data_IF_494525253452
#
_entry.id   IF_494525253452
#
_cell.length_a   1.000
_cell.length_b   1.000
_cell.length_c   1.000
_cell.angle_alpha   90.00
_cell.angle_beta   90.00
_cell.angle_gamma   90.00
#
_symmetry.space_group_name_H-M   'P 1'
#
loop_
_entity.id
_entity.type
_entity.pdbx_description
1 polymer ?
#
# COMPACT_ATOMS: atom_id res chain seq x y z
N UNK A 1 8.47 -12.41 6.99
CA UNK A 1 8.32 -13.08 5.60
C UNK A 1 8.39 -14.89 5.61
N UNK A 2 9.87 -15.07 5.54
CA UNK A 2 10.27 -16.56 4.87
C UNK A 2 10.17 -17.01 6.41
N UNK A 3 9.76 -16.38 7.59
CA UNK A 3 9.76 -17.42 8.60
C UNK A 3 8.00 -17.70 8.68
N UNK A 4 7.21 -16.99 7.94
CA UNK A 4 5.85 -17.13 7.86
C UNK A 4 5.49 -18.11 6.75
N UNK A 5 6.10 -18.17 5.79
CA UNK A 5 5.92 -18.78 4.66
C UNK A 5 6.32 -19.94 4.11
N UNK A 6 5.67 -21.27 4.22
CA UNK A 6 6.02 -22.45 3.54
C UNK A 6 6.89 -22.27 1.94
N UNK A 7 7.92 -22.27 1.29
CA UNK A 7 8.50 -22.02 0.07
C UNK A 7 8.78 -23.32 -0.12
N UNK A 8 9.22 -24.05 0.55
CA UNK A 8 9.41 -25.81 -0.18
C UNK A 8 8.28 -26.83 -0.50
N UNK A 9 7.22 -26.63 0.49
CA UNK A 9 6.13 -27.98 -0.08
C UNK A 9 6.03 -27.63 -1.20
N UNK A 10 5.41 -28.96 -1.99
CA UNK A 10 4.65 -28.95 -3.25
C UNK A 10 3.19 -28.17 -3.16
N UNK A 11 3.06 -27.28 -3.78
CA UNK A 11 1.16 -26.85 -4.41
C UNK A 11 0.23 -28.16 -5.49
N UNK A 12 -0.28 -28.48 -4.64
CA UNK A 12 -2.01 -29.67 -5.56
C UNK A 12 -2.87 -28.47 -5.75
N UNK A 13 -3.18 -28.61 -6.85
CA UNK A 13 -4.31 -27.90 -7.54
C UNK A 13 -5.61 -28.78 -6.22
N UNK A 14 -6.96 -27.50 -5.86
CA UNK A 14 -7.18 -25.93 -6.52
C UNK A 14 -5.99 -25.77 -5.44
N UNK A 15 -5.84 -24.13 -5.94
CA UNK A 15 -5.66 -23.27 -5.67
C UNK A 15 -6.00 -22.21 -4.57
N UNK A 16 -6.04 -21.77 -3.56
CA UNK A 16 -6.56 -21.38 -2.65
C UNK A 16 -5.61 -19.55 -2.64
N UNK A 17 -6.89 -18.61 -2.54
CA UNK A 17 -6.73 -17.29 -2.53
C UNK A 17 -6.66 -16.75 -0.83
N UNK A 18 -5.86 -15.72 -0.26
CA UNK A 18 -5.97 -15.23 1.29
C UNK A 18 -6.80 -14.21 1.36
N UNK A 19 -7.38 -15.13 2.30
CA UNK A 19 -9.48 -14.45 3.08
C UNK A 19 -8.60 -13.95 4.24
N UNK A 20 -9.08 -12.74 4.58
CA UNK A 20 -8.65 -11.49 5.99
C UNK A 20 -10.25 -11.70 6.54
N UNK A 21 -10.50 -11.43 7.63
CA UNK A 21 -11.50 -11.74 8.34
C UNK A 21 -12.42 -10.70 7.98
N UNK A 22 -13.38 -10.59 7.68
CA UNK A 22 -14.32 -8.84 6.96
C UNK A 22 -15.12 -8.67 8.05
N UNK A 23 -15.04 -9.38 9.17
CA UNK A 23 -16.47 -9.17 10.30
C UNK A 23 -15.53 -8.21 11.38
N UNK A 24 -14.08 -8.07 11.11
CA UNK A 24 -14.02 -7.25 12.07
C UNK A 24 -14.54 -6.41 12.74
N UNK A 25 -14.56 -5.69 14.19
CA UNK A 25 -15.44 -4.51 14.35
C UNK A 25 -14.85 -3.34 14.06
N UNK A 26 -15.83 -2.75 13.69
CA UNK A 26 -15.49 -1.32 13.07
C UNK A 26 -14.70 -0.35 14.37
N UNK A 27 -13.67 0.38 14.32
CA UNK A 27 -13.38 0.91 15.05
C UNK A 27 -11.86 2.00 14.36
N UNK A 28 -11.87 2.89 15.40
CA UNK A 28 -10.38 3.89 14.96
C UNK A 28 -9.37 3.44 14.99
N UNK A 29 -9.24 1.99 14.93
CA UNK A 29 -8.02 1.21 15.22
C UNK A 29 -7.78 0.97 13.47
N UNK A 30 -9.04 0.09 13.15
CA UNK A 30 -9.28 -0.22 11.62
C UNK A 30 -9.85 1.09 11.03
N UNK A 31 -9.69 1.98 10.75
CA UNK A 31 -9.80 3.25 10.22
C UNK A 31 -11.19 3.62 9.63
N UNK A 32 -12.49 2.48 10.19
CA UNK A 32 -13.84 2.16 9.40
C UNK A 32 -14.58 4.21 9.20
N UNK A 33 -14.04 4.70 9.98
CA UNK A 33 -14.69 6.36 10.00
C UNK A 33 -14.29 6.95 9.04
N UNK A 34 -13.02 6.13 8.21
CA UNK A 34 -12.99 7.00 6.85
C UNK A 34 -14.17 6.43 5.83
N UNK A 35 -14.25 7.35 5.33
CA UNK A 35 -15.23 6.92 3.98
C UNK A 35 -14.86 5.77 2.99
N UNK A 36 -13.86 5.92 2.53
CA UNK A 36 -13.29 4.85 1.95
C UNK A 36 -12.76 3.39 2.29
N UNK A 37 -12.74 3.58 3.47
CA UNK A 37 -12.46 2.28 4.46
C UNK A 37 -13.90 1.56 4.93
N UNK A 38 -14.93 2.59 5.62
CA UNK A 38 -16.55 2.08 5.82
C UNK A 38 -16.91 1.61 4.30
N UNK A 39 -16.43 2.47 3.53
CA UNK A 39 -17.56 1.82 2.45
C UNK A 39 -16.79 1.28 1.25
N UNK A 40 -15.80 0.42 1.69
CA UNK A 40 -15.42 -0.28 0.71
C UNK A 40 -15.34 -1.53 0.03
N UNK A 41 -17.13 -1.46 0.04
CA UNK A 41 -17.72 -2.31 -0.99
C UNK A 41 -17.81 -1.79 -2.15
N UNK A 42 -17.96 0.16 -2.28
CA UNK A 42 -18.69 0.52 -3.44
C UNK A 42 -17.15 0.92 -3.94
N UNK A 43 -16.08 0.96 -3.43
CA UNK A 43 -14.40 1.73 -4.23
C UNK A 43 -14.31 1.48 -5.41
N UNK A 44 -13.93 2.01 -6.16
CA UNK A 44 -13.68 2.17 -7.40
C UNK A 44 -12.35 2.16 -7.39
N UNK A 45 -11.54 0.76 -7.54
CA UNK A 45 -9.90 0.74 -7.74
C UNK A 45 -9.78 -0.13 -8.71
N UNK A 46 -8.40 0.47 -9.11
CA UNK A 46 -7.58 0.21 -10.29
C UNK A 46 -6.78 -0.63 -9.73
N UNK A 47 -6.59 -2.45 -10.53
CA UNK A 47 -5.17 -3.19 -9.58
C UNK A 47 -3.72 -2.29 -10.05
N UNK A 48 -2.88 -2.80 -9.24
CA UNK A 48 -1.92 -2.43 -9.45
C UNK A 48 -0.57 -3.57 -9.77
N UNK A 49 -0.53 -3.75 -10.87
CA UNK A 49 0.29 -4.56 -11.47
C UNK A 49 1.80 -4.77 -11.48
N UNK A 50 2.09 -3.17 -11.24
CA UNK A 50 3.15 -3.16 -11.26
C UNK A 50 4.55 -3.64 -10.40
N UNK A 51 2.96 -3.82 -8.95
CA UNK A 51 3.40 -4.54 -7.70
C UNK A 51 3.67 -6.03 -7.73
N UNK A 52 3.59 -6.49 -8.56
CA UNK A 52 3.68 -8.46 -8.84
C UNK A 52 5.35 -8.45 -8.51
N UNK A 53 6.25 -7.70 -9.07
CA UNK A 53 7.37 -8.24 -8.69
C UNK A 53 8.23 -8.22 -7.09
N UNK A 54 7.41 -7.22 -6.58
CA UNK A 54 7.97 -7.11 -5.54
C UNK A 54 7.21 -8.01 -4.16
N UNK A 55 5.69 -8.35 -4.66
CA UNK A 55 5.24 -9.43 -4.48
C UNK A 55 6.06 -10.61 -3.87
N UNK A 56 5.98 -11.11 -5.25
CA UNK A 56 6.88 -12.48 -5.48
C UNK A 56 8.64 -12.28 -4.75
N UNK A 57 8.94 -11.25 -4.70
CA UNK A 57 10.28 -11.15 -4.26
C UNK A 57 9.86 -11.24 -2.39
N UNK A 58 9.14 -10.46 -2.38
CA UNK A 58 8.91 -10.36 -0.86
C UNK A 58 8.20 -11.39 -0.41
N UNK A 59 7.90 -12.12 -1.34
CA UNK A 59 7.26 -13.80 -0.87
C UNK A 59 8.49 -15.04 -0.90
N UNK A 60 9.36 -14.37 -1.25
CA UNK A 60 10.93 -15.30 -1.76
C UNK A 60 10.10 -16.46 -2.22
N UNK A 61 9.69 -16.29 -3.58
CA UNK A 61 8.79 -16.82 -4.39
C UNK A 61 10.01 -17.38 -5.46
N UNK A 62 10.74 -18.11 -5.37
CA UNK A 62 12.15 -18.28 -6.60
C UNK A 62 11.65 -19.47 -7.56
N UNK A 63 10.66 -19.55 -8.24
CA UNK A 63 10.39 -21.19 -8.75
C UNK A 63 9.80 -20.82 -10.03
N UNK A 64 10.32 -21.18 -10.89
CA UNK A 64 9.97 -21.62 -12.12
C UNK A 64 8.46 -21.45 -12.64
N UNK A 65 8.28 -20.81 -13.87
CA UNK A 65 6.27 -19.89 -13.47
C UNK A 65 6.22 -19.25 -12.52
N UNK A 66 6.29 -17.72 -13.14
CA UNK A 66 5.65 -16.89 -12.03
C UNK A 66 4.04 -16.64 -11.90
N UNK A 67 3.48 -17.74 -11.53
CA UNK A 67 2.05 -17.99 -11.16
C UNK A 67 1.43 -17.02 -9.88
N UNK A 68 1.00 -16.30 -9.97
CA UNK A 68 0.68 -15.07 -8.88
C UNK A 68 -0.27 -15.95 -8.23
N UNK A 69 -0.64 -17.19 -8.40
CA UNK A 69 -1.90 -18.19 -7.64
C UNK A 69 -1.17 -18.88 -6.42
N UNK A 70 0.39 -19.39 -6.99
CA UNK A 70 1.16 -19.97 -6.23
C UNK A 70 1.28 -19.19 -4.49
N UNK A 71 1.74 -18.16 -5.24
CA UNK A 71 1.96 -16.90 -4.19
C UNK A 71 0.97 -17.02 -3.09
N UNK A 72 -0.54 -16.85 -3.69
CA UNK A 72 -1.52 -16.62 -3.16
C UNK A 72 -2.06 -17.75 -1.93
N UNK A 73 -1.87 -18.86 -2.35
CA UNK A 73 -2.14 -20.22 -1.92
C UNK A 73 -1.28 -20.45 -0.67
N UNK A 74 -0.02 -19.89 -0.69
CA UNK A 74 1.06 -20.31 0.27
C UNK A 74 0.45 -19.00 1.04
N UNK A 75 0.18 -17.94 1.04
CA UNK A 75 0.09 -16.87 1.61
C UNK A 75 -1.35 -17.35 2.50
N UNK A 76 -2.42 -18.01 2.01
CA UNK A 76 -3.91 -18.49 2.43
C UNK A 76 -3.15 -19.48 3.43
N UNK A 77 -2.80 -20.24 2.83
CA UNK A 77 -2.06 -21.52 4.12
C UNK A 77 -1.63 -21.37 5.28
N UNK A 78 -0.90 -20.29 4.97
CA UNK A 78 0.27 -19.75 6.06
C UNK A 78 -0.58 -18.68 7.08
N UNK A 79 -1.78 -18.11 6.59
CA UNK A 79 -2.86 -17.55 7.51
C UNK A 79 -3.95 -18.64 7.99
N UNK A 80 -4.12 -19.67 7.51
CA UNK A 80 -4.83 -20.94 7.96
C UNK A 80 -4.01 -21.20 9.19
N UNK A 81 -3.09 -20.79 9.54
CA UNK A 81 -2.56 -21.59 10.58
C UNK A 81 -1.90 -20.37 12.06
N UNK A 82 -2.29 -18.96 11.75
CA UNK A 82 -1.58 -17.44 12.44
C UNK A 82 -2.90 -16.37 11.54
N UNK A 83 -4.13 -16.62 11.57
CA UNK A 83 -4.67 -15.54 11.25
C UNK A 83 -4.56 -14.22 11.90
N UNK A 84 -4.26 -13.86 12.94
CA UNK A 84 -3.83 -13.10 13.58
C UNK A 84 -2.35 -12.41 12.79
N UNK A 85 -1.49 -12.80 12.03
CA UNK A 85 -0.35 -12.16 11.73
C UNK A 85 -0.59 -10.86 10.59
N UNK A 86 0.08 -9.69 11.50
CA UNK A 86 -0.77 -8.30 10.55
C UNK A 86 0.87 -8.23 9.58
N UNK A 87 1.68 -9.24 9.25
CA UNK A 87 2.75 -9.64 8.36
C UNK A 87 1.93 -10.03 7.11
N UNK A 88 1.31 -11.73 7.33
CA UNK A 88 0.29 -12.15 6.68
C UNK A 88 -0.66 -11.33 5.84
N UNK A 89 -1.15 -10.58 6.67
CA UNK A 89 -2.35 -9.94 6.33
C UNK A 89 -1.94 -8.53 5.40
N UNK A 90 -0.66 -8.37 5.29
CA UNK A 90 0.16 -7.35 4.63
C UNK A 90 0.54 -8.03 3.06
N UNK A 91 0.74 -9.18 3.15
CA UNK A 91 1.23 -9.90 2.19
C UNK A 91 -0.63 -10.04 0.97
N UNK A 92 -0.55 -10.54 1.99
CA UNK A 92 -2.65 -10.96 1.50
C UNK A 92 -2.92 -9.50 0.83
N UNK A 93 -3.07 -8.28 1.34
CA UNK A 93 -3.64 -7.04 0.85
C UNK A 93 -2.67 -6.58 -0.19
N UNK A 94 -0.86 -6.91 -0.18
CA UNK A 94 -0.30 -6.61 -1.59
C UNK A 94 -0.80 -7.47 -2.45
N UNK A 95 -1.33 -8.30 -2.01
CA UNK A 95 -1.99 -9.80 -3.16
C UNK A 95 -3.27 -8.65 -4.33
N UNK A 96 -4.04 -8.38 -3.29
CA UNK A 96 -5.23 -7.92 -3.71
C UNK A 96 -5.08 -6.87 -4.58
N UNK A 97 -4.48 -5.65 -4.04
CA UNK A 97 -3.83 -4.90 -4.52
C UNK A 97 -3.25 -4.63 -6.05
N UNK A 98 -2.80 -5.61 -6.38
CA UNK A 98 -2.27 -6.56 -7.55
C UNK A 98 -3.75 -6.67 -8.16
N UNK A 99 -4.52 -7.66 -8.14
CA UNK A 99 -6.04 -8.12 -8.74
C UNK A 99 -6.95 -7.09 -8.79
N UNK A 100 -6.35 -6.15 -8.55
CA UNK A 100 -7.96 -4.79 -8.57
C UNK A 100 -9.32 -5.20 -7.55
N UNK A 101 -8.69 -5.81 -6.58
CA UNK A 101 -9.48 -6.71 -5.30
C UNK A 101 -9.39 -5.00 -4.55
N UNK A 102 -9.72 -4.19 -4.68
CA UNK A 102 -10.00 -2.71 -3.51
C UNK A 102 -10.31 -3.04 -1.83
N UNK A 103 -11.71 -3.61 -2.10
CA UNK A 103 -12.56 -3.90 -0.75
C UNK A 103 -11.70 -5.19 0.06
N UNK A 104 -10.97 -6.34 -0.64
CA UNK A 104 -10.38 -7.47 -0.18
C UNK A 104 -9.14 -7.09 0.42
N UNK A 105 -8.61 -5.88 -0.09
CA UNK A 105 -7.12 -5.31 -0.19
C UNK A 105 -7.78 -4.23 1.44
N UNK A 106 -8.05 -3.82 1.08
CA UNK A 106 -8.94 -2.72 2.83
C UNK A 106 -9.26 -3.82 3.91
N UNK A 107 -9.84 -4.76 3.88
CA UNK A 107 -10.10 -5.68 4.60
C UNK A 107 -9.05 -6.21 5.37
N UNK A 108 -8.00 -6.70 4.26
CA UNK A 108 -6.88 -7.31 4.80
C UNK A 108 -5.90 -6.27 5.56
N UNK A 109 -6.14 -4.89 5.15
CA UNK A 109 -5.22 -4.00 5.71
C UNK A 109 -5.72 -3.51 7.15
N UNK A 110 -7.24 -3.93 7.31
CA UNK A 110 -7.97 -3.55 8.48
C UNK A 110 -7.14 -4.25 9.60
N UNK A 111 -7.25 -5.78 8.82
CA UNK A 111 -6.71 -6.86 9.75
C UNK A 111 -5.13 -6.92 10.22
N UNK A 112 -4.24 -6.37 9.17
CA UNK A 112 -3.10 -6.00 9.72
C UNK A 112 -3.09 -4.84 10.96
N UNK A 113 -3.94 -3.84 10.53
CA UNK A 113 -3.83 -2.43 11.51
C UNK A 113 -4.25 -3.11 13.12
N UNK A 114 -5.31 -4.09 13.03
CA UNK A 114 -5.85 -4.62 14.42
C UNK A 114 -4.65 -5.23 15.03
N UNK A 115 -4.28 -6.23 14.28
CA UNK A 115 -3.18 -7.45 15.03
C UNK A 115 -1.67 -6.50 15.33
N UNK A 116 -1.20 -5.55 14.51
CA UNK A 116 0.28 -5.29 14.22
C UNK A 116 0.51 -4.08 15.77
N UNK A 117 1.27 -4.42 15.64
CA UNK A 117 1.97 -3.09 17.30
C UNK A 117 2.02 -1.92 16.59
N UNK A 118 1.87 -1.11 17.57
CA UNK A 118 1.94 0.37 17.24
C UNK A 118 3.11 1.21 16.10
N UNK A 119 3.91 0.54 16.73
CA UNK A 119 5.26 0.69 15.88
C UNK A 119 5.53 -0.31 14.61
N UNK A 120 5.05 -0.67 14.24
CA UNK A 120 4.79 -1.59 12.73
C UNK A 120 3.69 -1.35 12.08
N UNK A 121 2.87 -0.54 12.41
CA UNK A 121 1.59 0.05 11.33
C UNK A 121 1.89 1.17 10.50
N UNK A 122 3.30 1.60 9.93
CA UNK A 122 3.74 1.98 9.20
C UNK A 122 3.30 1.40 8.05
N UNK A 123 3.56 -0.06 8.08
CA UNK A 123 3.61 -0.59 6.71
C UNK A 123 1.93 -1.02 6.17
N UNK A 124 1.14 -0.89 6.83
CA UNK A 124 -0.40 -0.85 6.41
C UNK A 124 -0.89 -0.03 6.34
N UNK A 125 -0.15 1.16 6.96
CA UNK A 125 -0.88 2.76 6.75
C UNK A 125 -0.40 3.19 5.72
N UNK A 126 0.86 3.08 4.77
CA UNK A 126 1.22 3.44 3.59
C UNK A 126 0.53 2.71 2.47
N UNK A 127 0.40 1.41 2.96
CA UNK A 127 -0.52 0.38 1.69
C UNK A 127 -2.02 1.07 1.51
N UNK A 128 -2.63 1.35 2.94
CA UNK A 128 -4.01 2.05 3.05
C UNK A 128 -3.98 3.29 1.86
N UNK A 129 -2.75 4.00 2.44
CA UNK A 129 -2.96 5.66 1.82
C UNK A 129 -2.76 5.11 0.07
N UNK A 130 -2.02 4.36 -0.26
CA UNK A 130 -2.01 3.67 -1.77
C UNK A 130 -3.14 3.33 -2.63
N UNK A 131 -3.73 2.60 -1.78
CA UNK A 131 -5.29 1.79 -1.97
C UNK A 131 -6.27 3.05 -2.39
N UNK A 132 -6.07 4.23 -1.05
CA UNK A 132 -6.95 5.48 -1.17
C UNK A 132 -7.09 6.02 -2.95
N UNK A 133 -5.25 6.41 -2.50
CA UNK A 133 -5.27 7.22 -3.84
C UNK A 133 -5.07 7.01 -5.26
N UNK A 134 -5.13 5.23 -5.02
CA UNK A 134 -6.02 4.79 -6.95
C UNK A 134 -7.18 4.97 -6.61
N UNK A 135 -7.68 4.72 -5.70
CA UNK A 135 -9.12 4.96 -5.42
C UNK A 135 -10.03 6.56 -5.82
N UNK A 136 -8.67 7.25 -5.98
CA UNK A 136 -9.03 9.08 -6.01
C UNK A 136 -9.30 9.80 -4.62
N UNK A 137 -9.41 8.97 -3.64
CA UNK A 137 -9.48 10.08 -2.52
C UNK A 137 -8.76 10.39 -1.80
N UNK A 138 -8.02 11.49 -2.38
CA UNK A 138 -6.75 12.49 -1.72
C UNK A 138 -6.85 12.54 -0.42
N UNK A 139 -7.55 13.47 0.10
CA UNK A 139 -7.98 13.72 1.32
C UNK A 139 -8.00 12.70 2.50
N UNK A 140 -8.59 11.41 2.41
CA UNK A 140 -8.34 10.54 3.41
C UNK A 140 -7.04 9.80 3.43
N UNK A 141 -6.67 9.63 1.82
CA UNK A 141 -5.25 9.05 1.87
C UNK A 141 -4.05 10.31 2.26
N UNK A 142 -4.42 11.38 2.73
CA UNK A 142 -3.57 12.28 3.58
C UNK A 142 -3.32 12.15 4.66
N UNK A 143 -4.76 12.20 5.41
CA UNK A 143 -5.35 11.02 6.81
C UNK A 143 -4.05 10.21 7.05
N UNK A 144 -4.46 9.29 6.66
CA UNK A 144 -3.63 7.68 6.90
C UNK A 144 -1.99 7.75 6.10
N UNK A 145 -1.35 8.60 5.28
CA UNK A 145 0.23 8.73 5.30
C UNK A 145 0.42 9.45 5.95
N UNK A 146 0.04 11.22 6.91
CA UNK A 146 0.30 11.37 7.63
C UNK A 146 0.32 10.76 9.35
N UNK A 147 -0.13 9.74 8.90
CA UNK A 147 -0.23 8.75 10.44
C UNK A 147 1.17 7.95 10.35
N UNK A 148 1.41 7.41 9.29
CA UNK A 148 2.36 6.46 8.78
C UNK A 148 3.78 7.41 8.86
N UNK A 149 3.91 8.93 8.86
CA UNK A 149 5.00 9.67 8.96
C UNK A 149 4.77 10.06 10.48
N UNK A 150 3.97 9.88 11.24
CA UNK A 150 4.03 9.81 12.70
C UNK A 150 4.21 8.65 13.23
N UNK A 151 3.89 7.32 12.82
CA UNK A 151 4.36 6.33 13.36
C UNK A 151 5.95 5.85 13.19
N UNK A 152 6.86 6.26 11.80
CA UNK A 152 8.06 6.05 11.35
C UNK A 152 8.38 7.31 10.09
N UNK A 153 8.72 8.44 11.39
CA UNK A 153 9.34 9.63 10.74
C UNK A 153 10.45 9.25 9.81
N UNK A 154 11.29 7.97 9.79
CA UNK A 154 12.69 7.76 9.27
C UNK A 154 12.45 6.81 8.31
N UNK A 155 10.90 6.91 7.78
CA UNK A 155 10.81 5.88 6.35
C UNK A 155 10.31 7.14 5.15
N UNK A 156 11.85 6.61 4.02
CA UNK A 156 11.70 7.62 3.14
C UNK A 156 9.83 7.80 2.22
N UNK A 157 9.45 5.91 2.42
CA UNK A 157 8.03 5.60 1.27
C UNK A 157 6.87 6.53 2.38
N UNK A 158 7.20 6.73 3.42
CA UNK A 158 6.07 7.30 3.83
C UNK A 158 5.49 8.97 3.98
N UNK A 159 6.92 9.38 3.50
CA UNK A 159 6.98 10.60 2.94
C UNK A 159 6.46 10.79 1.95
N UNK A 160 7.04 9.98 0.70
CA UNK A 160 6.73 9.73 -0.53
C UNK A 160 5.10 9.42 -1.02
N UNK A 161 4.18 8.47 0.10
CA UNK A 161 3.03 8.26 -0.05
C UNK A 161 2.27 9.56 0.38
N UNK A 162 2.80 10.08 1.67
CA UNK A 162 2.10 11.63 2.33
C UNK A 162 2.27 12.63 0.51
N UNK A 163 3.35 13.29 0.10
CA UNK A 163 3.96 13.74 -0.79
C UNK A 163 2.73 13.10 -2.42
N UNK A 164 2.62 12.11 -2.29
CA UNK A 164 1.37 11.32 -3.66
C UNK A 164 0.27 12.08 -3.13
N UNK A 165 -0.16 11.73 -1.23
CA UNK A 165 -1.76 12.54 -1.17
C UNK A 165 -2.01 13.82 -1.45
N UNK A 166 -0.77 14.19 -1.12
CA UNK A 166 -0.66 16.27 -1.16
C UNK A 166 -1.09 16.24 -2.92
N UNK A 167 -0.09 15.78 -3.57
CA UNK A 167 0.20 16.00 -5.19
C UNK A 167 -1.75 15.84 -5.50
N UNK A 168 -2.68 14.81 -5.15
CA UNK A 168 -3.40 14.41 -5.73
C UNK A 168 -4.97 15.21 -5.39
N UNK A 169 -4.14 16.32 -4.02
CA UNK A 169 -4.98 17.12 -3.67
C UNK A 169 -4.72 19.10 -4.13
N UNK A 170 -4.08 18.69 -5.29
CA UNK A 170 -2.85 19.65 -6.18
C UNK A 170 -2.22 20.58 -5.31
N UNK A 171 -2.14 20.24 -4.00
CA UNK A 171 -0.87 20.65 -3.20
C UNK A 171 0.44 20.17 -3.37
N UNK A 172 0.72 21.23 -4.61
CA UNK A 172 2.32 20.93 -5.17
C UNK A 172 3.25 21.38 -4.43
N UNK A 173 3.55 22.29 -3.39
CA UNK A 173 4.46 22.40 -2.64
C UNK A 173 4.77 21.85 -1.30
N UNK A 174 3.51 21.44 -0.52
CA UNK A 174 3.52 20.44 0.26
C UNK A 174 4.35 18.83 -0.78
N UNK A 175 3.70 18.20 -1.62
CA UNK A 175 3.94 17.66 -2.01
C UNK A 175 5.53 17.87 -2.21
N UNK A 176 6.18 18.63 -2.62
CA UNK A 176 7.71 18.98 -3.10
C UNK A 176 8.17 18.54 -1.76
N UNK A 177 7.85 19.44 -0.66
CA UNK A 177 8.67 19.28 0.58
C UNK A 177 8.26 17.52 0.93
N UNK A 178 7.49 17.05 0.68
CA UNK A 178 7.46 15.70 1.45
C UNK A 178 8.23 14.63 0.16
N UNK A 179 8.37 14.65 -0.55
CA UNK A 179 9.69 14.21 -1.48
C UNK A 179 10.99 14.74 -1.21
N UNK A 180 11.13 16.33 -0.83
CA UNK A 180 12.39 16.86 -0.39
C UNK A 180 13.08 15.97 1.39
N UNK A 181 11.67 15.30 2.04
CA UNK A 181 11.65 14.59 3.26
C UNK A 181 12.12 13.06 3.05
N UNK A 182 11.59 13.14 1.85
CA UNK A 182 12.33 11.66 1.39
C UNK A 182 13.54 11.36 1.13
N UNK A 183 14.20 12.81 0.13
CA UNK A 183 15.27 12.29 -0.42
C UNK A 183 16.63 13.27 0.56
N UNK A 184 16.14 14.27 1.64
CA UNK A 184 17.11 13.93 2.92
C UNK A 184 17.15 12.43 3.96
N UNK A 185 16.36 11.99 4.15
CA UNK A 185 16.58 10.35 4.39
C UNK A 185 17.40 9.66 3.87
N UNK A 186 17.26 10.03 2.41
CA UNK A 186 18.02 8.42 1.39
C UNK A 186 17.74 9.45 0.27
N UNK A 187 19.19 10.05 -0.53
CA UNK A 187 18.99 10.58 -1.19
C UNK A 187 18.86 10.06 -2.42
N UNK A 188 19.52 8.36 -2.85
CA UNK A 188 19.06 8.34 -4.32
C UNK A 188 17.72 7.42 -4.31
N UNK A 189 16.42 7.55 -3.47
CA UNK A 189 15.12 7.23 -3.16
C UNK A 189 14.86 7.24 -4.70
N UNK A 190 14.46 6.15 -5.47
CA UNK A 190 14.34 6.39 -6.84
C UNK A 190 12.80 7.11 -7.02
N UNK A 191 12.20 6.45 -6.03
CA UNK A 191 10.56 7.50 -6.40
C UNK A 191 10.45 8.33 -5.84
N UNK A 192 11.05 9.12 -4.95
CA UNK A 192 10.65 10.51 -4.70
C UNK A 192 11.34 11.05 -5.56
N UNK A 193 12.96 10.57 -6.41
CA UNK A 193 13.65 11.10 -7.14
C UNK A 193 12.56 11.39 -8.44
N UNK A 194 11.42 10.71 -8.94
CA UNK A 194 11.13 10.17 -9.63
C UNK A 194 9.70 11.20 -10.01
N UNK A 195 9.00 11.65 -8.37
CA UNK A 195 7.80 12.23 -8.46
C UNK A 195 8.29 14.00 -8.56
N UNK A 196 9.67 14.04 -7.68
CA UNK A 196 10.21 15.67 -7.85
C UNK A 196 10.18 16.07 -9.31
N UNK A 197 10.98 15.24 -9.63
CA UNK A 197 11.05 15.76 -11.04
C UNK A 197 9.23 16.16 -12.07
N UNK A 198 8.89 14.91 -11.85
CA UNK A 198 7.38 14.77 -12.36
C UNK A 198 6.83 16.13 -11.72
N UNK A 199 6.53 16.95 -10.84
CA UNK A 199 5.87 17.86 -10.17
C UNK A 199 6.99 19.21 -10.89
N UNK A 200 8.25 19.11 -10.60
CA UNK A 200 8.73 20.10 -11.29
C UNK A 200 8.48 20.77 -12.83
N UNK A 201 8.47 19.56 -13.57
CA UNK A 201 8.34 19.68 -14.95
C UNK A 201 6.75 20.31 -15.21
N UNK A 202 5.94 19.59 -14.46
CA UNK A 202 4.48 20.69 -14.49
C UNK A 202 4.39 21.64 -14.04
N UNK A 203 5.00 22.19 -12.87
CA UNK A 203 5.23 23.96 -12.93
C UNK A 203 5.95 24.33 -13.79
N UNK A 204 7.00 24.38 -14.25
CA UNK A 204 7.35 24.79 -15.46
C UNK A 204 7.10 25.06 -16.55
N UNK A 205 6.15 24.04 -16.91
CA UNK A 205 5.23 23.80 -18.32
C UNK A 205 3.86 24.74 -17.91
N UNK A 206 3.39 24.53 -16.85
CA UNK A 206 2.34 25.89 -16.14
C UNK A 206 2.39 26.97 -16.09
N UNK A 207 4.03 27.67 -15.78
CA UNK A 207 4.26 28.83 -15.64
C UNK A 207 4.84 29.63 -17.01
N UNK A 208 4.83 28.68 -18.24
CA UNK A 208 5.31 28.94 -19.42
C UNK A 208 3.55 29.07 -20.15
N UNK A 209 2.80 28.51 -20.45
CA UNK A 209 1.90 28.66 -20.56
C UNK A 209 1.21 29.84 -19.70
N UNK A 210 1.22 30.09 -19.07
CA UNK A 210 0.52 31.68 -18.56
C UNK A 210 1.53 32.83 -18.58
N UNK A 211 2.55 32.80 -19.68
CA UNK A 211 3.38 33.89 -20.24
C UNK A 211 3.04 34.24 -21.07
N UNK A 212 2.29 32.90 -22.27
CA UNK A 212 1.57 33.22 -23.27
C UNK A 212 0.24 32.67 -23.40
N UNK A 213 -0.03 33.84 -23.79
CA UNK A 213 -2.27 33.45 -24.31
C UNK A 213 -2.01 33.26 -25.64
#
# INVERSE_FOLDING_TARGET
VAEHIDLTSPLQEPFSEPVCNPALPASMHTLDHLAGVGARGSLMYGGEKRLRGELERLAKASLGERRLEHVATRIARAMEKNDTSWVLANLAALYWRIQGQGRRAIDCLRHSLHHAPHHMKDVALVSLANVLLQARLGKEAQVVAGMAVHISPRNPTAHCTLGNAYLAMEDRQKALQCYGSALALQPEYPTALERLRAVQCNILVYENHRKWP
#
